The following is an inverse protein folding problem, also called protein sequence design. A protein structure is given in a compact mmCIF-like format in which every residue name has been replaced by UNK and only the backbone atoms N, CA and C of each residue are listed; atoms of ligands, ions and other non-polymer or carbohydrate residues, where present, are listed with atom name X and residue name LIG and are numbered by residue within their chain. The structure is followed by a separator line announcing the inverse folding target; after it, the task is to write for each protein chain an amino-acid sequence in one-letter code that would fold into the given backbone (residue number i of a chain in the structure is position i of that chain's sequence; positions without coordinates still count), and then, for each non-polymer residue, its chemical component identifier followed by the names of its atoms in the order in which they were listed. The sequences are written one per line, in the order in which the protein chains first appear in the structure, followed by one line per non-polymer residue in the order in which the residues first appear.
data_IF_710116271265
#
_entry.id   IF_710116271265
#
_cell.length_a   1.000
_cell.length_b   1.000
_cell.length_c   1.000
_cell.angle_alpha   90.00
_cell.angle_beta   90.00
_cell.angle_gamma   90.00
#
_symmetry.space_group_name_H-M   'P 1'
#
loop_
_entity.id
_entity.type
_entity.pdbx_description
1 polymer ?
#
# COMPACT_ATOMS: atom_id res chain seq x y z
N UNK A 1 -17.67 -30.73 -32.41
CA UNK A 1 -16.74 -30.64 -32.79
C UNK A 1 -16.85 -29.20 -32.36
N UNK A 2 -17.53 -27.82 -32.07
CA UNK A 2 -17.30 -26.54 -31.96
C UNK A 2 -17.13 -26.30 -30.34
N UNK A 3 -17.88 -27.52 -29.76
CA UNK A 3 -17.81 -27.68 -27.90
C UNK A 3 -16.12 -27.77 -27.59
N UNK A 4 -15.41 -28.26 -28.22
CA UNK A 4 -13.84 -28.24 -27.98
C UNK A 4 -13.59 -26.67 -27.39
N UNK A 5 -13.92 -26.06 -27.90
CA UNK A 5 -13.40 -24.67 -28.03
C UNK A 5 -13.77 -23.32 -26.85
N UNK A 6 -15.09 -24.08 -26.55
CA UNK A 6 -15.23 -23.16 -25.16
C UNK A 6 -14.54 -23.74 -24.19
N UNK A 7 -13.72 -25.27 -23.96
CA UNK A 7 -13.62 -25.27 -22.71
C UNK A 7 -12.37 -24.75 -22.29
N UNK A 8 -11.33 -24.60 -23.78
CA UNK A 8 -9.86 -23.68 -23.63
C UNK A 8 -10.15 -22.73 -22.67
N UNK A 9 -11.10 -21.93 -23.11
CA UNK A 9 -11.43 -20.63 -22.68
C UNK A 9 -12.26 -20.66 -21.13
N UNK A 10 -12.09 -21.26 -20.67
CA UNK A 10 -12.34 -21.49 -19.33
C UNK A 10 -10.94 -21.54 -18.62
N UNK A 11 -10.59 -22.29 -18.84
CA UNK A 11 -9.14 -22.43 -18.40
C UNK A 11 -8.49 -21.32 -18.17
N UNK A 12 -8.06 -20.60 -18.65
CA UNK A 12 -7.27 -19.36 -18.81
C UNK A 12 -7.90 -18.26 -18.14
N UNK A 13 -8.83 -18.32 -17.63
CA UNK A 13 -9.95 -17.22 -16.97
C UNK A 13 -9.64 -18.04 -15.57
N UNK A 14 -9.23 -19.16 -15.10
CA UNK A 14 -8.73 -19.28 -14.29
C UNK A 14 -7.70 -18.95 -13.35
N UNK A 15 -6.62 -19.32 -14.31
CA UNK A 15 -5.41 -18.82 -14.41
C UNK A 15 -4.61 -17.63 -13.38
N UNK A 16 -5.63 -16.38 -14.43
CA UNK A 16 -5.02 -15.24 -13.81
C UNK A 16 -5.23 -14.49 -12.65
N UNK A 17 -6.57 -15.21 -11.94
CA UNK A 17 -6.37 -15.29 -10.67
C UNK A 17 -5.89 -15.71 -9.54
N UNK A 18 -5.33 -16.67 -9.17
CA UNK A 18 -4.89 -17.23 -8.40
C UNK A 18 -3.22 -16.27 -8.02
N UNK A 19 -2.63 -15.60 -9.23
CA UNK A 19 -1.40 -15.17 -8.54
C UNK A 19 -2.05 -13.91 -8.11
N UNK A 20 -2.70 -13.71 -7.44
CA UNK A 20 -3.00 -11.95 -7.48
C UNK A 20 -2.47 -11.96 -5.65
N UNK A 21 -3.36 -13.03 -4.84
CA UNK A 21 -3.05 -13.30 -4.08
C UNK A 21 -2.05 -13.86 -3.30
N UNK A 22 -0.93 -13.83 -3.86
CA UNK A 22 0.19 -14.64 -3.30
C UNK A 22 1.04 -14.23 -2.27
N UNK A 23 0.87 -12.73 -2.24
CA UNK A 23 1.67 -12.21 -1.18
C UNK A 23 1.99 -12.30 0.07
N UNK A 24 2.33 -12.99 1.09
CA UNK A 24 2.85 -13.00 2.45
C UNK A 24 2.94 -11.77 3.41
N UNK A 25 3.70 -11.15 2.86
CA UNK A 25 4.79 -9.96 3.41
C UNK A 25 4.86 -8.81 2.77
N UNK A 26 4.83 -7.73 3.29
CA UNK A 26 4.63 -6.24 3.01
C UNK A 26 5.68 -5.57 3.28
N UNK A 27 6.15 -4.70 2.74
CA UNK A 27 7.51 -3.71 3.76
C UNK A 27 7.08 -2.21 2.95
N UNK A 28 6.72 -1.54 3.79
CA UNK A 28 6.54 -0.16 3.31
C UNK A 28 6.43 1.20 4.56
N UNK A 29 6.60 1.78 4.09
CA UNK A 29 6.79 3.36 5.04
C UNK A 29 5.41 4.12 5.07
N UNK A 30 5.25 4.98 5.97
CA UNK A 30 3.78 5.55 5.77
C UNK A 30 4.03 7.09 6.35
N UNK A 31 2.92 7.83 6.29
CA UNK A 31 3.26 9.05 7.01
C UNK A 31 1.42 9.40 7.89
N UNK A 32 1.63 9.70 8.60
CA UNK A 32 0.26 9.75 9.66
C UNK A 32 0.25 11.09 9.99
N UNK A 33 -0.98 11.28 9.21
CA UNK A 33 -1.74 13.25 9.95
C UNK A 33 -2.63 13.00 9.88
N UNK A 34 -3.05 14.35 10.81
CA UNK A 34 -4.59 14.39 11.75
C UNK A 34 -5.70 14.39 10.33
N UNK A 35 -5.52 15.32 9.33
CA UNK A 35 -6.77 15.66 8.66
C UNK A 35 -6.38 15.05 7.16
N UNK A 36 -7.89 15.02 6.20
CA UNK A 36 -7.55 14.21 4.88
C UNK A 36 -6.55 14.76 4.03
N UNK A 37 -7.29 16.31 4.47
CA UNK A 37 -6.70 17.47 3.73
C UNK A 37 -5.67 17.52 3.23
N UNK A 38 -4.66 17.04 4.90
CA UNK A 38 -3.14 17.30 4.69
C UNK A 38 -2.50 15.85 4.23
N UNK A 39 -3.17 15.34 4.24
CA UNK A 39 -2.63 14.10 3.40
C UNK A 39 -2.91 14.21 1.96
N UNK A 40 -3.81 15.00 1.76
CA UNK A 40 -3.76 14.84 0.03
C UNK A 40 -2.71 15.91 -0.52
N UNK A 41 -2.64 17.26 0.15
CA UNK A 41 -1.96 17.88 -0.30
C UNK A 41 -0.40 17.26 -0.12
N UNK A 42 0.14 16.77 0.83
CA UNK A 42 0.95 15.89 1.19
C UNK A 42 1.09 15.10 -0.42
N UNK A 43 0.49 13.88 -0.63
CA UNK A 43 0.20 13.30 -1.76
C UNK A 43 1.10 13.88 -3.30
N UNK A 44 -0.07 14.98 -3.29
CA UNK A 44 0.97 16.11 -4.18
C UNK A 44 1.92 16.17 -4.32
N UNK A 45 2.97 16.21 -3.38
CA UNK A 45 4.13 17.11 -3.13
C UNK A 45 4.90 16.00 -3.09
N UNK A 46 4.53 14.95 -3.49
CA UNK A 46 5.58 13.52 -3.24
C UNK A 46 5.71 12.89 -4.82
N UNK A 47 7.02 13.23 -5.17
CA UNK A 47 7.28 12.96 -6.48
C UNK A 47 7.89 11.26 -6.64
N UNK A 48 9.02 11.35 -5.29
CA UNK A 48 9.65 9.67 -5.46
C UNK A 48 9.91 9.28 -4.02
N UNK A 49 10.03 8.60 -3.82
CA UNK A 49 10.66 7.99 -2.15
C UNK A 49 11.22 8.94 -1.18
N UNK A 50 12.10 9.44 -2.05
CA UNK A 50 13.34 10.90 -1.06
C UNK A 50 12.34 11.59 -0.49
N UNK A 51 11.30 12.16 -1.04
CA UNK A 51 10.33 13.22 -0.97
C UNK A 51 9.36 12.60 0.13
N UNK A 52 8.97 11.03 0.27
CA UNK A 52 7.86 10.29 0.89
C UNK A 52 8.93 10.58 3.01
N UNK A 53 9.81 10.09 2.40
CA UNK A 53 10.68 10.15 3.82
C UNK A 53 11.31 11.21 4.09
N UNK A 54 11.15 12.04 3.33
CA UNK A 54 11.42 13.71 4.09
C UNK A 54 10.46 14.17 4.56
N UNK A 55 9.02 14.17 3.52
CA UNK A 55 7.67 14.87 4.29
C UNK A 55 7.71 13.89 5.86
N UNK A 56 7.79 12.68 5.51
CA UNK A 56 7.51 11.66 6.87
C UNK A 56 8.18 12.38 8.05
N UNK A 57 9.40 12.69 7.79
CA UNK A 57 10.33 13.21 9.04
C UNK A 57 9.53 14.69 9.77
N UNK A 58 9.22 15.35 8.77
CA UNK A 58 8.06 16.74 9.18
C UNK A 58 6.98 16.58 9.84
N UNK A 59 6.06 15.95 9.26
CA UNK A 59 4.94 15.87 8.72
C UNK A 59 4.26 14.69 10.02
N UNK A 60 4.91 13.38 9.48
CA UNK A 60 4.28 12.44 10.36
C UNK A 60 4.07 12.57 11.90
N UNK A 61 2.89 12.16 12.76
CA UNK A 61 2.64 12.16 13.66
C UNK A 61 3.36 10.89 14.15
N UNK A 62 3.57 9.93 13.67
CA UNK A 62 3.47 9.23 14.33
C UNK A 62 5.23 8.64 14.33
N UNK A 63 5.72 8.28 15.19
CA UNK A 63 7.10 8.17 15.51
C UNK A 63 7.93 7.70 14.63
N UNK A 64 7.48 6.45 14.25
CA UNK A 64 8.04 6.28 12.45
C UNK A 64 8.68 7.22 11.47
N UNK A 65 8.04 8.41 11.62
CA UNK A 65 8.41 9.55 10.79
C UNK A 65 10.11 9.72 11.33
N UNK A 66 10.51 9.56 11.91
CA UNK A 66 12.23 9.90 12.70
C UNK A 66 13.10 9.09 11.44
N UNK A 67 12.41 7.99 11.38
CA UNK A 67 13.09 6.98 10.41
C UNK A 67 12.34 7.07 8.68
N UNK A 68 11.91 8.15 8.25
CA UNK A 68 11.05 8.40 6.49
C UNK A 68 10.04 7.75 6.95
N UNK A 69 9.27 7.45 7.96
CA UNK A 69 8.01 6.57 7.69
C UNK A 69 8.31 5.19 8.21
N UNK A 70 9.52 4.61 8.01
CA UNK A 70 9.68 2.97 7.78
C UNK A 70 8.91 2.15 8.87
N UNK A 71 8.25 1.32 8.42
CA UNK A 71 7.31 0.57 9.22
C UNK A 71 8.11 -1.08 9.02
N UNK A 72 9.31 -1.42 7.57
CA UNK A 72 9.68 -2.68 8.05
C UNK A 72 8.51 -3.04 7.42
N UNK A 73 8.50 -4.45 6.91
CA UNK A 73 8.01 -5.56 7.19
C UNK A 73 6.64 -6.42 7.80
N UNK A 74 5.67 -6.63 7.63
CA UNK A 74 4.63 -7.12 8.45
C UNK A 74 3.93 -7.51 7.11
N UNK A 75 2.79 -8.69 7.98
CA UNK A 75 1.94 -9.69 7.62
C UNK A 75 0.73 -9.48 7.59
N UNK A 76 0.08 -10.27 7.19
CA UNK A 76 -1.72 -10.37 7.61
C UNK A 76 -1.51 -10.11 9.10
N UNK A 77 -2.78 -9.52 9.86
CA UNK A 77 -2.90 -9.42 11.25
C UNK A 77 -2.19 -8.58 11.87
N UNK A 78 -1.32 -8.03 11.45
CA UNK A 78 -0.45 -7.28 11.95
C UNK A 78 -0.99 -5.30 12.26
N UNK A 79 -1.47 -5.27 11.59
CA UNK A 79 -1.71 -4.02 11.45
C UNK A 79 -3.40 -3.65 11.30
N UNK A 80 -3.86 -2.34 11.56
CA UNK A 80 -5.16 -2.35 11.30
C UNK A 80 -5.93 -2.42 10.00
N UNK A 81 -6.96 -2.85 10.41
CA UNK A 81 -7.64 -3.70 8.25
C UNK A 81 -7.15 -2.46 7.08
N UNK A 82 -7.91 -1.65 7.53
CA UNK A 82 -7.89 -0.58 6.67
C UNK A 82 -6.14 -0.12 5.92
N UNK A 83 -5.42 -0.26 6.53
CA UNK A 83 -4.10 0.01 6.52
C UNK A 83 -3.43 -1.08 5.98
N UNK A 84 -3.94 -2.45 6.39
CA UNK A 84 -3.42 -3.94 6.37
C UNK A 84 -3.62 -4.06 4.84
N UNK A 85 -5.16 -3.46 4.04
CA UNK A 85 -6.16 -3.84 3.04
C UNK A 85 -5.07 -2.72 1.68
N UNK A 86 -4.80 -1.62 2.33
CA UNK A 86 -4.27 -0.53 1.26
C UNK A 86 -2.75 -0.91 1.20
N UNK A 87 -1.60 -1.53 1.99
CA UNK A 87 -0.34 -2.21 2.07
C UNK A 87 -0.29 -3.07 0.84
N UNK A 88 -1.14 -4.38 1.08
CA UNK A 88 -1.12 -5.30 0.42
C UNK A 88 -1.78 -5.24 -1.14
N UNK A 89 -2.61 -4.40 -0.94
CA UNK A 89 -3.31 -3.94 -2.60
C UNK A 89 -3.01 -2.49 -3.00
N UNK A 90 -1.67 -2.26 -2.29
CA UNK A 90 -0.54 -0.79 -2.91
C UNK A 90 -0.04 -1.37 -4.25
N UNK A 91 0.58 -0.92 -4.74
CA UNK A 91 1.60 -1.18 -5.86
C UNK A 91 2.43 -0.32 -5.63
N UNK A 92 3.86 -1.28 -5.75
CA UNK A 92 5.05 -1.03 -5.17
C UNK A 92 5.75 0.58 -5.98
N UNK A 93 6.50 1.47 -4.98
CA UNK A 93 7.17 2.58 -5.47
C UNK A 93 6.13 3.69 -5.81
N UNK A 94 4.81 4.03 -5.44
CA UNK A 94 4.27 4.97 -5.84
C UNK A 94 3.35 5.10 -4.18
N UNK A 95 3.21 6.60 -3.68
CA UNK A 95 2.26 6.96 -3.09
C UNK A 95 1.28 6.74 -3.08
N UNK A 96 0.11 6.21 -2.09
CA UNK A 96 -1.06 5.66 -1.71
C UNK A 96 -2.29 6.66 -1.74
N UNK A 97 -3.00 6.65 -2.30
CA UNK A 97 -4.61 7.57 -1.62
C UNK A 97 -4.44 7.38 -0.05
N UNK A 98 -4.83 8.74 0.28
CA UNK A 98 -5.62 8.61 1.88
C UNK A 98 -5.84 7.39 2.30
N UNK A 99 -5.18 6.74 3.43
CA UNK A 99 -5.89 6.06 3.60
C UNK A 99 -6.66 6.53 5.39
N UNK A 100 -8.15 6.05 6.20
CA UNK A 100 -8.70 6.04 7.28
C UNK A 100 -8.07 5.23 8.20
N UNK A 101 -7.64 5.16 9.32
CA UNK A 101 -8.13 4.78 10.55
C UNK A 101 -8.42 5.76 11.62
N UNK A 102 -8.18 4.48 12.55
CA UNK A 102 -8.52 4.86 14.02
C UNK A 102 -7.50 6.47 14.29
N UNK A 103 -6.32 6.21 14.14
CA UNK A 103 -5.53 7.16 14.56
C UNK A 103 -5.36 8.55 13.36
N UNK A 104 -6.29 8.26 12.25
CA UNK A 104 -5.78 9.58 11.45
C UNK A 104 -5.86 9.26 9.98
N UNK A 105 -5.08 9.98 8.92
CA UNK A 105 -5.25 9.35 7.36
C UNK A 105 -3.78 8.84 7.40
N UNK A 106 -3.31 8.21 6.61
CA UNK A 106 -1.89 7.30 6.42
C UNK A 106 -1.75 7.84 4.75
N UNK A 107 -0.63 8.12 4.48
CA UNK A 107 -0.23 7.73 3.09
C UNK A 107 0.63 6.46 3.47
N UNK A 108 0.97 5.60 2.75
CA UNK A 108 1.86 4.57 2.39
C UNK A 108 2.64 4.39 1.12
N UNK A 109 3.85 3.97 1.16
CA UNK A 109 4.66 3.49 0.06
C UNK A 109 5.11 2.66 0.16
N UNK A 110 4.65 1.81 -0.83
CA UNK A 110 5.27 -0.36 -0.31
C UNK A 110 6.77 0.09 -1.22
N UNK A 111 7.69 -0.80 -0.82
CA UNK A 111 8.98 -0.86 -1.15
C UNK A 111 9.24 -2.12 -1.98
N UNK A 112 8.04 -3.24 -0.91
CA UNK A 112 8.13 -4.72 -1.58
C UNK A 112 7.38 -5.31 -1.21
N UNK A 113 6.89 -6.66 -1.87
CA UNK A 113 6.07 -7.61 -1.74
C UNK A 113 6.71 -8.93 -1.97
N UNK A 114 6.32 -9.86 -0.91
CA UNK A 114 6.88 -11.22 -1.14
C UNK A 114 6.42 -12.22 -0.38
#
# INVERSE_FOLDING_TARGET
MKKLLTTLFLIAATCSIVSAEEFRTVCASHILVPNEMDAIKLKSQIKDFSDFQYYARIYSTCPSGRNGGDLGCFGKGQMVKPFEEAAFNGNIGEVSDPVKTQFGYHLLWVTKKY
#
